data_IF_231493784825
#
_entry.id   IF_231493784825
#
_cell.length_a   1.000
_cell.length_b   1.000
_cell.length_c   1.000
_cell.angle_alpha   90.00
_cell.angle_beta   90.00
_cell.angle_gamma   90.00
#
_symmetry.space_group_name_H-M   'P 1'
#
loop_
_entity.id
_entity.type
_entity.pdbx_description
1 polymer ?
#
# COMPACT_ATOMS: atom_id res chain seq x y z
N UNK A 1 -6.85 4.52 -9.34
CA UNK A 1 -5.51 4.04 -8.55
C UNK A 1 -4.82 5.19 -6.89
N UNK A 2 -4.50 6.05 -6.52
CA UNK A 2 -4.04 6.33 -5.66
C UNK A 2 -5.58 6.38 -4.38
N UNK A 3 -6.87 7.28 -4.67
CA UNK A 3 -8.12 6.41 -3.93
C UNK A 3 -8.18 4.69 -3.63
N UNK A 4 -8.14 4.63 -4.73
CA UNK A 4 -7.60 2.35 -4.96
C UNK A 4 -7.15 1.83 -3.96
N UNK A 5 -5.50 2.37 -3.79
CA UNK A 5 -4.53 1.82 -3.23
C UNK A 5 -5.10 2.53 -1.39
N UNK A 6 -5.54 3.64 -1.27
CA UNK A 6 -5.82 4.13 0.06
C UNK A 6 -6.89 3.28 0.52
N UNK A 7 -7.89 2.71 -0.46
CA UNK A 7 -9.07 1.96 0.31
C UNK A 7 -8.59 0.80 0.49
N UNK A 8 -8.29 -0.06 -0.47
CA UNK A 8 -7.46 -1.41 -0.45
C UNK A 8 -6.78 -1.24 0.82
N UNK A 9 -6.00 0.16 1.13
CA UNK A 9 -4.99 -0.16 2.41
C UNK A 9 -6.21 -0.25 3.63
N UNK A 10 -7.26 0.90 4.31
CA UNK A 10 -7.85 1.07 5.16
C UNK A 10 -8.64 -0.43 5.43
N UNK A 11 -9.29 -0.81 4.08
CA UNK A 11 -9.95 -2.65 4.26
C UNK A 11 -9.05 -3.52 5.02
N UNK A 12 -8.06 -3.75 4.33
CA UNK A 12 -7.02 -4.74 4.93
C UNK A 12 -6.92 -4.15 5.97
N UNK A 13 -6.76 -3.00 6.17
CA UNK A 13 -6.40 -2.60 7.97
C UNK A 13 -7.44 -2.84 8.91
N UNK A 14 -8.87 -2.71 8.51
CA UNK A 14 -9.63 -3.35 9.16
C UNK A 14 -9.97 -4.37 9.35
N UNK A 15 -9.65 -5.34 8.54
CA UNK A 15 -9.80 -6.85 8.26
C UNK A 15 -8.75 -7.12 8.78
N UNK A 16 -8.01 -6.67 8.84
CA UNK A 16 -6.25 -7.36 10.05
C UNK A 16 -6.74 -7.10 11.45
N UNK A 17 -7.25 -6.06 11.89
CA UNK A 17 -7.68 -5.79 13.53
C UNK A 17 -8.57 -6.85 13.53
N UNK A 18 -9.30 -7.07 12.99
CA UNK A 18 -10.30 -7.93 13.26
C UNK A 18 -9.48 -9.48 13.47
N UNK A 19 -9.07 -9.84 12.53
CA UNK A 19 -8.22 -11.27 12.68
C UNK A 19 -7.18 -11.53 13.38
N UNK A 20 -6.91 -9.90 14.01
CA UNK A 20 -5.30 -10.21 15.35
C UNK A 20 -6.28 -10.90 16.21
N UNK A 21 -7.60 -9.75 16.43
CA UNK A 21 -8.46 -10.16 18.18
C UNK A 21 -9.00 -11.15 17.85
N UNK A 22 -9.21 -11.77 16.80
CA UNK A 22 -10.03 -13.18 16.57
C UNK A 22 -8.81 -14.10 17.35
N UNK A 23 -7.95 -14.08 16.76
CA UNK A 23 -6.42 -14.93 16.77
C UNK A 23 -5.91 -15.25 18.13
N UNK A 24 -6.03 -13.62 18.56
CA UNK A 24 -5.40 -13.86 20.12
C UNK A 24 -6.57 -14.38 20.92
N UNK A 25 -8.34 -14.29 20.71
CA UNK A 25 -8.88 -14.79 21.51
C UNK A 25 -8.79 -16.09 21.40
N UNK A 26 -8.98 -17.31 20.11
CA UNK A 26 -8.58 -18.08 20.49
C UNK A 26 -7.22 -18.65 21.00
N UNK A 27 -6.15 -18.41 20.80
CA UNK A 27 -5.09 -18.26 21.34
C UNK A 27 -5.15 -18.53 22.83
N UNK A 28 -5.87 -17.66 23.74
CA UNK A 28 -5.77 -17.01 24.97
C UNK A 28 -7.19 -18.16 25.50
N UNK A 29 -8.03 -18.85 24.73
CA UNK A 29 -9.69 -19.57 24.79
C UNK A 29 -8.50 -21.24 24.73
N UNK A 30 -7.63 -21.10 24.02
CA UNK A 30 -6.45 -22.51 23.62
C UNK A 30 -5.50 -22.86 24.92
N UNK A 31 -5.63 -21.78 25.37
CA UNK A 31 -4.26 -22.16 26.76
C UNK A 31 -5.28 -22.20 27.64
N UNK A 32 -6.37 -21.36 27.87
CA UNK A 32 -7.24 -21.97 29.04
C UNK A 32 -7.59 -23.11 29.07
N UNK A 33 -8.13 -24.07 27.97
CA UNK A 33 -8.60 -24.98 27.61
C UNK A 33 -7.30 -26.38 27.91
N UNK A 34 -6.76 -26.14 27.49
CA UNK A 34 -5.00 -26.51 27.31
C UNK A 34 -4.69 -26.69 28.73
N UNK A 35 -4.68 -25.68 29.84
CA UNK A 35 -4.05 -25.80 31.22
C UNK A 35 -5.32 -26.77 32.15
N UNK A 36 -6.99 -26.47 31.45
CA UNK A 36 -8.05 -27.31 32.39
C UNK A 36 -7.58 -28.75 31.83
N UNK A 37 -7.67 -29.56 30.89
CA UNK A 37 -7.55 -30.47 30.57
C UNK A 37 -6.10 -31.25 31.03
N UNK A 38 -4.83 -30.37 31.56
CA UNK A 38 -3.73 -30.73 31.95
C UNK A 38 -3.70 -31.36 33.34
N UNK A 39 -4.69 -30.15 34.55
CA UNK A 39 -5.42 -30.41 35.43
C UNK A 39 -6.11 -31.74 35.82
N UNK A 40 -7.30 -32.05 34.71
CA UNK A 40 -7.83 -33.17 34.76
C UNK A 40 -6.82 -34.23 34.62
N UNK A 41 -6.47 -34.41 33.43
CA UNK A 41 -5.34 -35.59 33.40
C UNK A 41 -4.40 -35.43 35.00
N UNK A 42 -4.06 -34.74 35.43
CA UNK A 42 -3.17 -35.12 37.02
C UNK A 42 -4.05 -35.29 37.63
N UNK A 43 -5.16 -35.03 38.07
CA UNK A 43 -6.21 -35.82 39.02
C UNK A 43 -6.95 -36.98 38.67
N UNK A 44 -6.97 -37.40 37.62
CA UNK A 44 -7.08 -38.94 36.80
C UNK A 44 -6.30 -39.79 36.74
N UNK A 45 -5.03 -39.11 36.53
CA UNK A 45 -3.75 -40.52 36.54
C UNK A 45 -3.23 -40.47 38.07
N UNK A 46 -3.69 -39.25 39.14
CA UNK A 46 -3.61 -39.85 40.51
C UNK A 46 -4.36 -40.64 41.15
N UNK A 47 -5.94 -40.47 40.76
CA UNK A 47 -7.04 -41.26 41.35
C UNK A 47 -6.43 -42.97 41.02
N UNK A 48 -6.57 -43.36 39.85
CA UNK A 48 -6.26 -44.32 39.19
C UNK A 48 -4.89 -45.12 38.97
N UNK A 49 -3.74 -43.98 39.93
CA UNK A 49 -2.44 -44.61 39.83
C UNK A 49 -2.66 -45.23 41.18
N UNK A 50 -3.27 -44.60 42.23
CA UNK A 50 -3.55 -44.31 43.66
C UNK A 50 -4.25 -45.99 43.84
N UNK A 51 -5.25 -46.11 43.37
CA UNK A 51 -6.19 -47.51 43.46
C UNK A 51 -4.96 -49.02 42.83
N UNK A 52 -4.87 -48.18 42.18
CA UNK A 52 -3.54 -49.55 41.85
C UNK A 52 -2.50 -50.13 42.54
N UNK A 53 -2.41 -49.03 44.01
CA UNK A 53 -1.29 -49.72 44.81
C UNK A 53 -1.97 -49.95 46.06
N UNK A 54 -3.52 -50.77 45.91
CA UNK A 54 -4.15 -51.22 47.25
C UNK A 54 -4.33 -52.70 46.73
N UNK A 55 -3.42 -53.04 46.13
CA UNK A 55 -3.81 -54.83 45.81
C UNK A 55 -2.26 -55.52 46.76
N UNK A 56 -1.50 -55.10 47.31
CA UNK A 56 -1.02 -55.54 48.64
C UNK A 56 -1.51 -56.60 49.76
N UNK A 57 -2.45 -57.45 49.46
CA UNK A 57 -3.29 -58.31 50.26
C UNK A 57 -2.32 -58.74 51.77
N UNK A 58 -2.24 -57.86 52.40
CA UNK A 58 -2.01 -58.19 53.60
C UNK A 58 -3.13 -59.54 54.67
N UNK A 59 -1.94 -60.37 54.62
CA UNK A 59 -2.33 -61.37 55.87
C UNK A 59 -2.32 -61.08 57.68
N UNK A 60 -3.33 -60.92 57.86
CA UNK A 60 -3.34 -60.70 59.52
C UNK A 60 -2.60 -61.55 60.36
N UNK A 61 -1.89 -61.33 61.58
CA UNK A 61 -1.68 -62.63 62.21
C UNK A 61 -3.03 -62.78 63.36
N UNK A 62 -3.24 -64.01 63.85
CA UNK A 62 -4.55 -64.66 64.32
C UNK A 62 -5.58 -64.72 63.61
N UNK A 63 -5.34 -65.37 62.64
CA UNK A 63 -6.46 -66.65 61.87
C UNK A 63 -6.78 -67.81 62.26
N UNK A 64 -8.04 -68.36 62.05
CA UNK A 64 -8.21 -69.50 62.47
C UNK A 64 -7.34 -70.56 61.47
N UNK A 65 -7.75 -72.15 62.04
CA UNK A 65 -7.21 -72.72 61.56
C UNK A 65 -7.21 -73.14 60.08
N UNK A 66 -8.04 -72.38 59.31
CA UNK A 66 -8.35 -72.19 58.10
C UNK A 66 -8.20 -70.73 57.44
N UNK A 67 -7.31 -70.16 58.02
CA UNK A 67 -7.16 -68.79 57.66
C UNK A 67 -7.83 -67.61 57.92
N UNK A 68 -9.20 -67.60 58.48
CA UNK A 68 -10.09 -67.12 58.67
C UNK A 68 -9.89 -66.01 59.43
N UNK A 69 -10.32 -64.28 59.81
CA UNK A 69 -10.20 -63.54 60.42
C UNK A 69 -11.40 -63.59 60.97
N UNK A 70 -12.03 -62.65 61.67
CA UNK A 70 -13.21 -61.74 62.12
C UNK A 70 -13.95 -60.74 60.89
N UNK A 71 -13.19 -59.98 60.64
CA UNK A 71 -13.01 -59.28 59.41
C UNK A 71 -13.86 -60.60 57.81
N UNK A 72 -13.03 -61.86 57.70
CA UNK A 72 -13.53 -62.37 56.73
C UNK A 72 -14.94 -63.16 56.91
N UNK A 73 -15.85 -62.68 58.01
CA UNK A 73 -17.19 -63.17 58.52
C UNK A 73 -18.05 -61.85 58.11
N UNK A 74 -17.51 -60.69 58.02
CA UNK A 74 -18.37 -59.73 58.25
C UNK A 74 -19.24 -60.00 56.75
N UNK A 75 -20.43 -59.45 56.23
CA UNK A 75 -21.23 -59.59 55.21
C UNK A 75 -20.35 -58.66 53.79
N UNK A 76 -20.11 -59.50 52.84
CA UNK A 76 -19.47 -58.60 51.52
C UNK A 76 -20.16 -57.19 51.05
N UNK A 77 -20.90 -56.43 51.98
CA UNK A 77 -21.53 -55.35 51.16
C UNK A 77 -21.08 -54.05 51.60
N UNK A 78 -20.22 -54.33 52.31
CA UNK A 78 -19.43 -52.98 52.92
C UNK A 78 -17.80 -52.77 52.49
N UNK A 79 -17.75 -53.51 52.19
CA UNK A 79 -15.63 -53.71 51.92
C UNK A 79 -15.41 -53.06 50.95
N UNK A 80 -16.02 -53.24 49.68
CA UNK A 80 -15.37 -53.22 48.40
C UNK A 80 -14.83 -50.86 48.16
N UNK A 81 -14.48 -50.71 48.26
CA UNK A 81 -13.81 -49.48 48.53
C UNK A 81 -13.73 -49.35 47.18
N UNK A 82 -14.12 -47.95 46.45
CA UNK A 82 -14.66 -48.13 44.77
C UNK A 82 -13.72 -47.87 43.68
N UNK A 83 -13.26 -48.51 43.17
CA UNK A 83 -11.71 -47.77 42.76
C UNK A 83 -11.83 -47.26 41.36
N UNK A 84 -13.15 -47.27 40.66
CA UNK A 84 -13.46 -46.32 39.53
C UNK A 84 -13.68 -47.84 38.59
N UNK A 85 -14.11 -47.24 37.54
CA UNK A 85 -14.16 -48.04 36.09
C UNK A 85 -12.67 -47.96 35.62
N UNK A 86 -11.78 -48.94 36.37
CA UNK A 86 -10.65 -49.42 35.43
C UNK A 86 -9.84 -49.55 34.44
N UNK A 87 -10.74 -50.06 33.86
CA UNK A 87 -10.85 -50.75 32.27
C UNK A 87 -11.17 -50.04 31.17
N UNK A 88 -12.08 -48.43 31.81
CA UNK A 88 -12.62 -47.73 30.53
C UNK A 88 -11.86 -46.58 31.21
N UNK A 89 -11.21 -46.56 32.30
CA UNK A 89 -10.32 -45.27 32.63
C UNK A 89 -9.15 -44.79 31.87
N UNK A 90 -8.52 -45.83 30.97
CA UNK A 90 -7.69 -45.86 29.49
C UNK A 90 -7.56 -45.11 28.57
N UNK A 91 -9.27 -45.38 27.97
CA UNK A 91 -9.56 -44.69 27.10
C UNK A 91 -9.97 -43.47 27.30
N UNK A 92 -10.46 -42.70 28.61
CA UNK A 92 -10.84 -41.68 28.80
C UNK A 92 -9.31 -40.58 29.08
N UNK A 93 -8.34 -41.14 29.27
CA UNK A 93 -7.28 -40.61 29.54
C UNK A 93 -6.65 -40.49 28.65
N UNK A 94 -6.51 -41.44 27.52
CA UNK A 94 -5.68 -41.16 26.43
C UNK A 94 -6.91 -40.14 25.33
N UNK A 95 -8.08 -40.28 25.55
CA UNK A 95 -8.95 -39.00 24.83
C UNK A 95 -8.49 -37.78 25.44
N UNK A 96 -8.30 -37.66 27.06
CA UNK A 96 -8.09 -36.78 27.29
C UNK A 96 -6.32 -36.01 26.95
N UNK A 97 -5.26 -36.81 26.83
CA UNK A 97 -4.02 -36.89 25.89
C UNK A 97 -4.35 -36.28 24.70
N UNK A 98 -5.20 -36.46 23.73
CA UNK A 98 -4.98 -36.54 22.11
C UNK A 98 -5.90 -34.95 22.69
N UNK A 99 -6.61 -34.58 22.83
CA UNK A 99 -7.26 -33.24 23.39
C UNK A 99 -6.31 -32.18 23.82
N UNK A 100 -5.44 -32.36 24.62
CA UNK A 100 -4.17 -31.68 24.84
C UNK A 100 -3.31 -31.32 23.51
N UNK A 101 -3.01 -32.91 23.09
CA UNK A 101 -2.22 -32.84 21.98
C UNK A 101 -2.67 -31.54 20.70
N UNK A 102 -4.29 -31.51 20.38
CA UNK A 102 -5.26 -30.64 19.59
C UNK A 102 -4.74 -29.05 20.15
N UNK A 103 -5.02 -29.02 21.81
CA UNK A 103 -4.88 -27.60 22.09
C UNK A 103 -3.55 -27.36 21.56
N UNK A 104 -2.42 -27.65 21.95
CA UNK A 104 -1.02 -27.49 21.39
C UNK A 104 -0.77 -27.19 20.38
N UNK A 105 -1.15 -27.99 19.48
CA UNK A 105 -1.30 -28.16 18.04
C UNK A 105 -1.98 -26.73 17.53
N UNK A 106 -3.18 -26.33 17.97
CA UNK A 106 -3.86 -25.21 17.43
C UNK A 106 -3.13 -23.90 17.95
N UNK A 107 -2.63 -23.86 18.96
CA UNK A 107 -1.44 -23.04 19.45
C UNK A 107 -0.96 -22.44 18.67
N UNK A 108 0.36 -23.87 18.34
CA UNK A 108 1.04 -23.49 17.23
C UNK A 108 0.51 -22.91 16.16
N UNK A 109 -0.11 -23.24 15.37
CA UNK A 109 -1.19 -23.35 13.84
C UNK A 109 -1.29 -21.73 13.93
N UNK A 110 -2.22 -21.59 14.69
CA UNK A 110 -2.64 -20.06 14.88
C UNK A 110 -1.54 -18.92 15.32
N UNK A 111 -0.51 -19.21 16.06
CA UNK A 111 0.53 -18.69 16.49
C UNK A 111 1.57 -18.22 15.25
N UNK A 112 1.62 -19.57 14.27
CA UNK A 112 2.40 -18.80 13.18
C UNK A 112 1.79 -18.44 11.97
N UNK A 113 0.17 -18.88 11.66
CA UNK A 113 -0.46 -17.81 11.16
C UNK A 113 -0.48 -16.39 11.57
N UNK A 114 -1.13 -16.11 12.09
CA UNK A 114 -0.94 -14.92 12.92
C UNK A 114 0.28 -14.12 12.25
N UNK A 115 1.62 -14.70 12.37
CA UNK A 115 3.09 -14.12 12.38
C UNK A 115 3.54 -14.07 11.12
N UNK A 116 2.79 -14.60 9.92
CA UNK A 116 2.47 -14.98 8.71
C UNK A 116 1.58 -13.70 7.74
N UNK A 117 0.38 -13.63 8.85
CA UNK A 117 -0.60 -12.64 8.30
C UNK A 117 0.00 -11.47 8.47
N UNK A 118 0.77 -11.13 9.81
CA UNK A 118 1.61 -9.72 10.28
C UNK A 118 2.59 -9.66 9.20
N UNK A 119 3.16 -10.43 8.91
CA UNK A 119 4.47 -9.98 7.93
C UNK A 119 3.86 -9.83 6.54
N UNK A 120 2.84 -10.68 6.39
CA UNK A 120 2.23 -10.26 4.99
C UNK A 120 1.74 -8.56 5.20
N UNK A 121 0.84 -8.66 5.70
CA UNK A 121 0.13 -7.17 6.15
C UNK A 121 1.22 -5.95 6.01
N UNK A 122 2.13 -6.27 6.86
CA UNK A 122 3.25 -4.57 7.04
C UNK A 122 4.31 -4.47 5.77
N UNK A 123 4.41 -6.30 4.57
CA UNK A 123 4.59 -5.81 3.09
C UNK A 123 3.76 -5.47 2.38
N UNK A 124 2.85 -5.30 2.68
CA UNK A 124 0.88 -4.88 1.41
C UNK A 124 1.53 -3.40 1.84
N UNK A 125 1.37 -3.15 3.16
CA UNK A 125 0.89 -1.70 3.54
C UNK A 125 2.37 -0.82 3.00
N UNK A 126 3.63 -1.38 3.39
CA UNK A 126 4.49 -0.89 3.09
C UNK A 126 4.55 -0.62 1.82
N UNK A 127 4.30 -1.17 0.50
CA UNK A 127 4.29 -1.24 -0.69
C UNK A 127 3.30 -0.36 -1.40
N UNK A 128 2.29 -0.68 -0.42
CA UNK A 128 0.81 0.67 -0.84
C UNK A 128 1.38 1.54 -0.57
N UNK A 129 1.83 1.85 0.39
CA UNK A 129 2.17 3.65 0.92
C UNK A 129 3.11 3.77 0.05
N UNK A 130 4.19 3.38 -0.51
CA UNK A 130 5.17 3.93 -1.50
C UNK A 130 4.74 3.92 -2.38
N UNK A 131 4.43 2.80 -3.02
CA UNK A 131 3.33 3.45 -4.45
C UNK A 131 2.32 4.64 -4.42
N UNK A 132 1.34 4.53 -2.97
CA UNK A 132 0.60 6.14 -3.08
C UNK A 132 1.53 7.27 -3.30
N UNK A 133 2.30 7.35 -2.89
CA UNK A 133 3.47 8.58 -2.71
C UNK A 133 3.92 9.08 -3.59
N UNK A 134 4.47 7.49 -4.36
CA UNK A 134 5.23 7.92 -5.94
C UNK A 134 4.21 8.62 -6.85
N UNK A 135 2.70 7.84 -6.95
CA UNK A 135 1.93 8.31 -7.89
C UNK A 135 1.25 9.73 -7.48
N UNK A 136 1.70 10.05 -5.63
CA UNK A 136 0.87 11.38 -5.59
C UNK A 136 1.73 12.78 -5.77
N UNK A 137 2.89 12.09 -6.05
CA UNK A 137 4.32 12.98 -6.23
C UNK A 137 4.33 13.50 -8.21
N UNK A 138 4.01 12.33 -8.79
CA UNK A 138 4.05 12.30 -10.07
C UNK A 138 2.55 13.39 -10.60
N UNK A 139 1.30 13.02 -9.89
CA UNK A 139 0.50 13.74 -9.76
C UNK A 139 0.77 15.40 -9.77
N UNK A 140 1.40 15.85 -8.72
CA UNK A 140 2.10 17.42 -8.38
C UNK A 140 2.81 17.74 -9.49
N UNK A 141 3.74 16.96 -9.81
CA UNK A 141 4.94 17.20 -11.31
C UNK A 141 3.85 17.47 -12.43
N UNK A 142 3.28 16.69 -12.84
CA UNK A 142 2.61 17.48 -14.04
C UNK A 142 1.45 18.40 -13.69
N UNK A 143 0.68 18.35 -12.59
CA UNK A 143 -0.30 19.67 -12.32
C UNK A 143 0.72 20.48 -12.65
N UNK A 144 2.32 20.98 -11.89
CA UNK A 144 3.16 21.83 -12.28
C UNK A 144 3.51 22.58 -13.35
N UNK A 145 4.23 20.94 -14.05
CA UNK A 145 4.17 20.82 -15.34
C UNK A 145 3.08 21.75 -16.96
N UNK A 146 1.87 20.72 -16.89
CA UNK A 146 0.34 21.70 -16.79
C UNK A 146 0.50 22.96 -16.91
N UNK A 147 0.55 23.68 -15.29
CA UNK A 147 -0.03 25.17 -15.31
C UNK A 147 1.52 25.94 -16.04
N UNK A 148 3.45 25.51 -15.81
CA UNK A 148 4.01 26.26 -16.59
C UNK A 148 3.27 25.96 -18.17
N UNK A 149 3.14 25.00 -18.44
CA UNK A 149 2.80 25.11 -20.14
C UNK A 149 1.77 25.76 -20.80
N UNK A 150 0.31 25.95 -19.55
CA UNK A 150 -0.25 26.87 -19.82
C UNK A 150 0.03 28.51 -20.14
N UNK A 151 1.20 28.47 -19.05
CA UNK A 151 1.88 30.12 -19.10
C UNK A 151 2.40 30.46 -20.09
N UNK A 152 3.36 29.53 -20.41
CA UNK A 152 4.25 30.06 -21.69
C UNK A 152 3.37 29.88 -23.12
N UNK A 153 2.44 29.37 -23.36
CA UNK A 153 1.07 29.01 -23.97
C UNK A 153 0.57 30.41 -24.18
N UNK A 154 0.51 31.24 -23.49
CA UNK A 154 -0.13 32.91 -23.57
C UNK A 154 0.97 33.76 -23.46
N UNK A 155 2.17 33.35 -22.85
CA UNK A 155 2.93 34.36 -23.22
C UNK A 155 3.52 33.91 -24.73
N UNK A 156 3.34 33.13 -25.46
CA UNK A 156 3.67 32.93 -27.13
C UNK A 156 2.54 33.57 -27.72
N UNK A 157 1.37 33.21 -27.03
CA UNK A 157 0.33 33.59 -27.87
C UNK A 157 0.13 35.01 -27.98
N UNK A 158 0.48 35.65 -27.34
CA UNK A 158 0.51 37.22 -26.79
C UNK A 158 1.82 38.03 -27.80
N UNK A 159 3.34 37.01 -27.40
CA UNK A 159 4.26 37.78 -28.47
C UNK A 159 3.86 36.77 -30.00
N UNK A 160 2.97 36.10 -30.52
CA UNK A 160 3.03 35.66 -31.56
C UNK A 160 2.38 36.82 -32.17
N UNK A 161 0.60 37.55 -31.93
CA UNK A 161 0.52 38.30 -32.10
C UNK A 161 0.88 39.88 -32.04
N UNK A 162 1.33 40.32 -31.01
CA UNK A 162 2.79 41.06 -31.26
C UNK A 162 3.47 40.85 -32.49
N UNK A 163 3.59 40.09 -32.84
CA UNK A 163 5.18 39.87 -33.66
C UNK A 163 4.11 40.24 -35.19
N UNK A 164 2.72 39.49 -35.17
CA UNK A 164 1.92 39.72 -36.60
C UNK A 164 1.25 41.32 -36.91
N UNK A 165 1.04 41.88 -35.50
CA UNK A 165 1.05 43.20 -35.95
C UNK A 165 2.03 43.89 -36.13
N UNK A 166 3.36 43.62 -35.86
CA UNK A 166 4.55 44.59 -36.15
C UNK A 166 4.91 44.50 -37.54
N UNK A 167 4.85 43.13 -38.10
CA UNK A 167 5.01 42.58 -39.59
C UNK A 167 4.03 43.43 -40.12
N UNK A 168 2.80 43.36 -40.23
CA UNK A 168 1.78 44.10 -40.55
C UNK A 168 2.16 45.36 -41.05
N UNK A 169 2.68 46.19 -40.00
CA UNK A 169 3.12 47.22 -40.02
C UNK A 169 3.77 47.74 -40.68
N UNK A 170 5.25 46.78 -40.78
CA UNK A 170 6.54 46.84 -41.56
C UNK A 170 5.95 46.68 -43.20
N UNK A 171 5.22 45.93 -43.33
CA UNK A 171 4.83 45.88 -44.91
C UNK A 171 3.96 47.24 -45.33
N UNK A 172 3.02 47.75 -44.68
CA UNK A 172 2.53 48.94 -44.81
C UNK A 172 3.31 49.76 -44.73
N UNK A 173 4.18 49.80 -44.27
CA UNK A 173 5.54 51.30 -44.28
C UNK A 173 6.10 50.68 -45.20
N UNK A 174 6.71 49.56 -45.78
CA UNK A 174 7.46 49.50 -46.64
C UNK A 174 6.81 49.89 -48.03
N UNK A 175 5.42 49.56 -48.28
CA UNK A 175 4.80 49.32 -49.44
C UNK A 175 4.57 51.01 -49.43
N UNK A 176 4.16 52.13 -48.66
CA UNK A 176 4.46 53.44 -48.54
C UNK A 176 5.82 53.93 -49.11
N UNK A 177 6.81 53.71 -48.49
CA UNK A 177 8.34 53.90 -48.98
C UNK A 177 8.54 53.63 -50.41
N UNK A 178 8.23 52.30 -50.75
CA UNK A 178 8.65 51.89 -52.05
C UNK A 178 7.66 52.85 -53.20
N UNK A 179 6.16 53.12 -52.77
CA UNK A 179 5.69 54.23 -53.52
C UNK A 179 6.52 55.76 -53.51
N UNK A 180 6.83 55.83 -52.84
CA UNK A 180 7.42 57.36 -52.38
C UNK A 180 8.71 57.42 -53.28
N UNK A 181 9.64 56.02 -53.22
CA UNK A 181 11.52 56.12 -53.43
C UNK A 181 11.38 55.47 -54.77
N UNK A 182 10.76 54.25 -55.34
CA UNK A 182 10.56 53.56 -56.10
C UNK A 182 9.90 53.74 -57.38
N UNK A 183 8.54 53.63 -57.10
CA UNK A 183 7.62 53.74 -58.22
C UNK A 183 7.45 54.93 -59.34
N UNK A 184 8.10 55.68 -59.29
CA UNK A 184 8.11 57.29 -60.10
C UNK A 184 9.50 57.16 -60.60
N UNK A 185 10.71 56.87 -59.81
CA UNK A 185 11.70 57.51 -59.96
C UNK A 185 12.58 56.96 -61.51
N UNK A 186 12.78 58.20 -62.25
CA UNK A 186 13.25 58.53 -63.31
C UNK A 186 14.26 57.86 -63.05
N UNK A 187 14.86 57.10 -64.68
CA UNK A 187 15.87 56.15 -64.84
C UNK A 187 17.21 57.19 -64.50
N UNK A 188 18.17 56.82 -64.27
CA UNK A 188 19.28 57.66 -63.95
C UNK A 188 19.90 58.81 -65.73
N UNK A 189 19.15 57.48 -66.53
CA UNK A 189 19.56 58.43 -67.86
C UNK A 189 18.69 59.19 -68.60
N UNK A 190 17.60 58.84 -68.21
CA UNK A 190 16.94 60.01 -68.17
C UNK A 190 16.87 61.15 -67.07
N UNK A 191 17.42 61.03 -66.38
CA UNK A 191 17.69 62.02 -65.17
C UNK A 191 18.87 62.81 -65.70
N UNK A 192 19.87 61.99 -66.40
CA UNK A 192 21.24 63.04 -67.03
C UNK A 192 20.72 63.77 -68.35
N UNK A 193 19.62 63.09 -69.06
CA UNK A 193 19.03 63.75 -70.12
C UNK A 193 18.32 65.03 -70.14
N UNK A 194 17.47 65.13 -68.87
CA UNK A 194 17.02 66.03 -68.21
C UNK A 194 17.77 67.60 -68.19
N UNK A 195 18.90 66.82 -67.27
CA UNK A 195 19.68 67.95 -67.00
C UNK A 195 20.44 68.54 -68.18
N UNK A 196 20.93 67.61 -68.94
CA UNK A 196 21.88 68.52 -70.08
C UNK A 196 20.93 68.96 -70.74
N UNK A 197 19.52 69.01 -71.01
CA UNK A 197 18.82 69.94 -71.49
C UNK A 197 18.46 70.95 -70.82
N UNK A 198 18.63 71.21 -69.74
CA UNK A 198 18.58 72.13 -68.66
C UNK A 198 19.67 73.10 -68.46
N UNK A 199 21.02 72.50 -68.42
CA UNK A 199 21.98 73.12 -68.78
C UNK A 199 22.65 73.71 -70.20
N UNK A 200 21.72 73.15 -71.32
CA UNK A 200 21.76 73.90 -72.54
C UNK A 200 20.90 75.27 -72.56
N UNK A 201 19.69 74.64 -71.67
CA UNK A 201 18.44 75.81 -72.02
C UNK A 201 19.12 77.12 -70.96
N UNK A 202 19.91 77.30 -69.88
CA UNK A 202 20.76 77.65 -69.29
C UNK A 202 21.68 78.46 -69.78
N UNK A 203 22.60 77.69 -70.54
CA UNK A 203 23.82 78.36 -71.16
C UNK A 203 23.33 79.56 -72.34
N UNK A 204 22.48 78.93 -72.97
CA UNK A 204 21.57 79.86 -73.93
C UNK A 204 21.39 80.96 -73.51
N UNK A 205 19.75 80.83 -72.11
CA UNK A 205 19.56 82.04 -71.58
C UNK A 205 21.21 82.90 -71.14
N UNK A 206 22.09 81.97 -70.82
CA UNK A 206 23.41 83.19 -69.97
C UNK A 206 24.22 83.89 -71.52
N UNK A 207 24.40 83.22 -72.21
CA UNK A 207 24.41 84.09 -73.55
C UNK A 207 23.85 84.77 -74.60
N UNK A 208 22.60 84.82 -74.10
CA UNK A 208 21.56 85.69 -74.65
C UNK A 208 21.62 87.16 -73.70
N UNK A 209 22.01 86.86 -72.54
CA UNK A 209 22.15 87.96 -71.29
C UNK A 209 23.98 88.80 -71.59
N UNK A 210 24.57 87.58 -71.84
CA UNK A 210 25.95 88.16 -72.10
C UNK A 210 25.93 89.14 -73.44
N UNK A 211 25.62 88.80 -74.40
CA UNK A 211 25.84 89.25 -75.83
C UNK A 211 24.79 89.64 -76.08
N UNK A 212 23.92 90.53 -75.12
CA UNK A 212 23.11 91.27 -75.14
C UNK A 212 23.00 93.11 -75.36
N UNK A 213 24.18 93.01 -75.40
CA UNK A 213 25.11 94.35 -75.38
C UNK A 213 25.74 94.69 -76.78
#
# INVERSE_FOLDING_TARGET
QIAENKKALMEATELREAESQENMKTIAEATEGKDSVQTALTVLKTFYEGAAFVQRKFVPTNSDREGNTVADKAPEVFDSEYKGSQESSKGIVGLLEVILTDFDRTISTVTEEEGESAEAFATFKSENEADTNSKEESVGMKEDEVANIESDLVELADSKTSAEESHKQALDELSKLHSMCVAGEETYEERVAKRQKEIEALKDAHDMLENWQ
#
